data_IF_980373382903
#
_entry.id   IF_980373382903
#
_cell.length_a   1.000
_cell.length_b   1.000
_cell.length_c   1.000
_cell.angle_alpha   90.00
_cell.angle_beta   90.00
_cell.angle_gamma   90.00
#
_symmetry.space_group_name_H-M   'P 1'
#
loop_
_entity.id
_entity.type
_entity.pdbx_description
1 polymer ?
#
# COMPACT_ATOMS: atom_id res chain seq x y z
N UNK A 1 6.44 -22.33 -12.68
CA UNK A 1 5.52 -21.20 -13.34
C UNK A 1 6.30 -20.49 -13.97
N UNK A 2 6.28 -19.46 -15.47
CA UNK A 2 7.17 -18.52 -15.83
C UNK A 2 7.29 -17.56 -15.44
N UNK A 3 8.09 -17.14 -14.53
CA UNK A 3 8.41 -15.87 -13.28
C UNK A 3 9.01 -14.54 -14.65
N UNK A 4 8.80 -14.77 -15.72
CA UNK A 4 9.47 -13.82 -16.60
C UNK A 4 8.28 -12.51 -16.26
N UNK A 5 9.21 -11.43 -15.94
CA UNK A 5 8.58 -9.83 -15.58
C UNK A 5 8.47 -9.20 -17.27
N UNK A 6 7.05 -8.93 -17.58
CA UNK A 6 6.76 -8.80 -18.77
C UNK A 6 5.95 -7.08 -18.73
N UNK A 7 6.56 -6.21 -18.82
CA UNK A 7 6.04 -5.06 -18.70
C UNK A 7 6.69 -4.28 -20.55
N UNK A 8 5.05 -4.40 -21.09
CA UNK A 8 5.45 -4.01 -22.83
C UNK A 8 4.75 -2.40 -23.20
N UNK A 9 4.45 -1.92 -22.17
CA UNK A 9 3.81 -0.78 -22.40
C UNK A 9 3.57 -0.01 -20.55
N UNK A 10 3.70 1.10 -20.78
CA UNK A 10 3.08 1.93 -19.62
C UNK A 10 1.59 2.24 -19.33
N UNK A 11 0.80 1.97 -20.39
CA UNK A 11 -0.65 2.27 -20.69
C UNK A 11 -1.64 1.31 -20.84
N UNK A 12 -1.15 0.19 -20.87
CA UNK A 12 -1.59 -1.14 -21.23
C UNK A 12 -2.15 -1.84 -19.52
N UNK A 13 -3.63 -2.42 -20.06
CA UNK A 13 -3.71 -3.32 -18.32
C UNK A 13 -3.06 -3.94 -17.66
N UNK A 14 -3.14 -2.96 -16.45
CA UNK A 14 -2.08 -3.37 -15.56
C UNK A 14 -2.79 -4.65 -14.99
N UNK A 15 -1.61 -5.35 -14.80
CA UNK A 15 -2.39 -7.03 -14.35
C UNK A 15 -1.61 -7.34 -12.91
N UNK A 16 -0.30 -6.89 -12.87
CA UNK A 16 0.31 -6.79 -11.23
C UNK A 16 1.21 -5.76 -10.84
N UNK A 17 1.70 -5.42 -9.66
CA UNK A 17 2.22 -4.44 -9.22
C UNK A 17 2.99 -4.64 -8.05
N UNK A 18 4.01 -4.24 -8.08
CA UNK A 18 4.78 -4.18 -6.61
C UNK A 18 4.71 -2.81 -5.86
N UNK A 19 4.27 -2.51 -4.43
CA UNK A 19 3.50 -1.66 -3.73
C UNK A 19 4.50 -1.94 -2.91
N UNK A 20 4.74 -0.87 -1.85
CA UNK A 20 6.21 -0.31 -0.52
C UNK A 20 5.15 0.44 0.27
N UNK A 21 4.58 -0.23 1.49
CA UNK A 21 3.86 0.58 2.80
C UNK A 21 4.72 1.65 3.15
N UNK A 22 4.20 2.84 3.53
CA UNK A 22 5.17 4.05 3.85
C UNK A 22 5.58 3.60 5.40
N UNK A 23 7.28 3.27 5.49
CA UNK A 23 7.85 2.80 7.02
C UNK A 23 7.59 3.63 8.10
N UNK A 24 7.96 3.45 9.47
CA UNK A 24 8.04 4.28 10.58
C UNK A 24 9.07 5.04 10.26
N UNK A 25 10.27 4.91 9.55
CA UNK A 25 11.43 5.36 9.56
C UNK A 25 11.03 7.32 8.33
N UNK A 26 9.73 7.33 8.33
CA UNK A 26 9.35 8.45 7.74
C UNK A 26 8.94 9.63 8.82
N UNK A 27 8.29 8.77 9.57
CA UNK A 27 7.66 9.86 10.68
C UNK A 27 9.07 10.24 11.71
N UNK A 28 10.30 10.10 11.39
CA UNK A 28 11.39 10.94 12.23
C UNK A 28 12.35 11.69 11.33
N UNK A 29 11.86 11.95 10.07
CA UNK A 29 12.21 12.64 9.13
C UNK A 29 11.86 14.20 9.91
N UNK A 30 13.55 14.89 10.68
CA UNK A 30 13.35 16.16 11.16
C UNK A 30 13.70 16.90 10.01
N UNK A 31 13.04 18.15 9.92
CA UNK A 31 12.92 19.33 9.22
C UNK A 31 14.40 19.54 8.49
N UNK A 32 15.69 20.04 9.03
CA UNK A 32 17.23 20.00 9.10
C UNK A 32 17.26 18.61 8.02
N UNK A 33 16.97 17.49 8.43
CA UNK A 33 17.00 16.30 7.32
C UNK A 33 16.13 15.92 6.21
N UNK A 34 14.98 16.61 6.01
CA UNK A 34 14.28 16.35 4.94
C UNK A 34 14.82 16.35 3.77
N UNK A 35 15.71 17.30 3.07
CA UNK A 35 15.88 17.88 2.12
C UNK A 35 17.63 16.86 1.80
N UNK A 36 18.37 16.32 2.64
CA UNK A 36 18.80 15.26 2.77
C UNK A 36 18.42 13.89 2.53
N UNK A 37 16.96 13.46 2.99
CA UNK A 37 16.58 12.65 2.79
C UNK A 37 15.38 12.38 1.40
N UNK A 38 15.86 13.69 0.57
CA UNK A 38 14.91 14.25 -0.76
C UNK A 38 13.69 13.90 -0.21
N UNK A 39 13.15 14.76 0.86
CA UNK A 39 11.98 15.05 0.79
C UNK A 39 11.20 16.63 0.60
N UNK A 40 10.34 16.59 0.18
CA UNK A 40 10.14 18.42 -0.30
C UNK A 40 9.58 18.45 0.95
N UNK A 41 8.94 18.19 1.73
CA UNK A 41 8.84 18.79 3.36
C UNK A 41 8.20 17.73 4.00
N UNK A 42 7.85 18.16 5.38
CA UNK A 42 7.94 16.69 6.67
C UNK A 42 6.59 15.77 6.39
N UNK A 43 6.28 14.97 6.31
CA UNK A 43 5.56 14.17 6.35
C UNK A 43 4.78 13.88 7.65
N UNK A 44 3.50 13.75 7.56
CA UNK A 44 2.55 13.34 8.27
C UNK A 44 2.18 12.12 8.29
N UNK A 45 2.80 11.48 9.20
CA UNK A 45 2.71 9.93 8.49
C UNK A 45 1.35 9.04 8.83
N UNK A 46 0.68 9.33 10.22
CA UNK A 46 -0.64 8.88 10.22
C UNK A 46 -1.58 9.45 9.10
N UNK A 47 -1.69 10.49 8.28
CA UNK A 47 -2.38 10.99 6.94
C UNK A 47 -2.13 9.90 5.85
N UNK A 48 -0.30 9.67 5.80
CA UNK A 48 0.02 9.70 4.37
C UNK A 48 -0.85 7.96 4.66
N UNK A 49 -0.43 7.23 5.76
CA UNK A 49 -0.75 5.85 5.98
C UNK A 49 -2.42 5.60 5.99
N UNK A 50 -2.92 6.67 6.51
CA UNK A 50 -4.38 5.58 6.54
C UNK A 50 -5.56 6.45 5.94
N UNK A 51 -5.49 7.51 5.05
CA UNK A 51 -5.70 8.64 4.25
C UNK A 51 -5.76 8.13 2.80
N UNK A 52 -4.04 7.94 2.89
CA UNK A 52 -3.65 8.02 1.20
C UNK A 52 -3.31 6.84 0.76
N UNK A 53 -2.35 6.37 1.60
CA UNK A 53 -1.69 5.26 1.21
C UNK A 53 -2.73 3.79 0.79
N UNK A 54 -3.67 3.42 2.77
CA UNK A 54 -4.66 2.83 2.35
C UNK A 54 -5.74 3.12 1.50
N UNK A 55 -5.85 4.38 1.19
CA UNK A 55 -6.94 4.43 -0.46
C UNK A 55 -5.90 4.10 -1.50
N UNK A 56 -5.15 4.30 -2.10
CA UNK A 56 -4.73 3.84 -2.84
C UNK A 56 -4.39 2.20 -2.99
N UNK A 57 -4.37 1.18 -2.25
CA UNK A 57 -4.19 0.11 -1.96
C UNK A 57 -5.87 -0.48 -2.23
N UNK A 58 -7.01 0.05 -1.56
CA UNK A 58 -8.32 -0.36 -1.63
C UNK A 58 -8.55 -0.14 -3.48
N UNK A 59 -8.21 1.04 -4.18
CA UNK A 59 -8.17 0.86 -5.49
C UNK A 59 -8.06 0.25 -6.12
N UNK A 60 -6.53 0.21 -5.76
CA UNK A 60 -5.53 -1.44 -6.36
C UNK A 60 -6.39 -2.43 -6.19
N UNK A 61 -7.01 -2.64 -5.20
CA UNK A 61 -7.69 -4.23 -4.79
C UNK A 61 -8.86 -4.07 -5.40
N UNK A 62 -9.45 -3.26 -5.71
CA UNK A 62 -10.80 -3.39 -6.39
C UNK A 62 -10.86 -3.32 -8.13
N UNK A 63 -9.86 -3.02 -8.56
CA UNK A 63 -9.66 -3.32 -10.12
C UNK A 63 -8.52 -4.41 -10.71
N UNK A 64 -7.59 -4.95 -9.39
CA UNK A 64 -6.71 -6.07 -9.81
C UNK A 64 -7.41 -7.09 -9.24
N UNK A 65 -7.49 -7.26 -7.84
CA UNK A 65 -7.79 -8.60 -6.77
C UNK A 65 -9.36 -8.61 -6.11
N UNK A 66 -10.41 -8.57 -6.81
CA UNK A 66 -11.75 -8.16 -6.00
C UNK A 66 -12.18 -8.97 -5.00
N UNK A 67 -11.56 -10.14 -5.14
CA UNK A 67 -11.81 -11.16 -4.51
C UNK A 67 -11.56 -10.89 -2.94
N UNK A 68 -10.69 -10.22 -2.90
CA UNK A 68 -10.11 -9.57 -1.21
C UNK A 68 -10.67 -8.34 -0.51
N UNK A 69 -11.27 -7.69 -1.62
CA UNK A 69 -11.98 -6.63 -1.26
C UNK A 69 -13.44 -5.75 -1.25
N UNK A 70 -14.02 -6.54 -2.12
CA UNK A 70 -15.45 -6.37 -2.49
C UNK A 70 -16.33 -6.67 -1.59
N UNK A 71 -17.46 -5.93 -1.05
CA UNK A 71 -18.51 -5.90 -0.04
C UNK A 71 -17.55 -6.25 1.19
N UNK A 72 -16.27 -5.69 1.23
CA UNK A 72 -15.80 -6.11 2.65
C UNK A 72 -15.08 -4.27 3.05
N UNK A 73 -15.49 -3.33 2.81
CA UNK A 73 -15.21 -2.06 2.57
C UNK A 73 -15.13 -1.13 4.10
N UNK A 74 -16.41 -1.85 4.29
CA UNK A 74 -17.22 -1.42 5.98
C UNK A 74 -16.24 -2.43 7.03
N UNK A 75 -15.65 -3.40 6.85
CA UNK A 75 -14.77 -4.53 7.72
C UNK A 75 -13.58 -3.95 7.46
N UNK A 76 -12.95 -3.53 6.46
CA UNK A 76 -11.23 -3.47 6.34
C UNK A 76 -11.42 -1.65 6.86
N UNK A 77 -12.29 -1.05 6.63
CA UNK A 77 -11.98 0.54 7.47
C UNK A 77 -12.31 0.64 8.85
N UNK A 78 -12.94 -0.25 9.63
CA UNK A 78 -13.26 -0.53 10.53
C UNK A 78 -12.32 0.41 11.96
N UNK A 79 -12.54 1.25 12.49
CA UNK A 79 -11.19 1.80 13.36
C UNK A 79 -11.18 0.39 14.19
N UNK A 80 -12.18 -0.28 15.23
CA UNK A 80 -11.92 -1.28 15.74
C UNK A 80 -10.97 -2.47 14.86
N UNK A 81 -10.50 -2.79 13.76
CA UNK A 81 -10.04 -3.57 13.18
C UNK A 81 -8.63 -3.28 13.15
N UNK A 82 -8.28 -1.48 14.11
CA UNK A 82 -7.19 -0.90 13.50
C UNK A 82 -5.93 -0.85 12.53
N UNK A 83 -6.90 -0.90 11.28
CA UNK A 83 -6.23 -0.89 9.74
C UNK A 83 -5.41 -1.98 9.56
N UNK A 84 -5.62 -3.26 9.86
CA UNK A 84 -4.69 -4.60 9.84
C UNK A 84 -4.73 -5.20 8.84
N UNK A 85 -6.29 -5.01 8.21
CA UNK A 85 -5.64 -5.54 6.72
C UNK A 85 -4.73 -4.52 5.62
N UNK A 86 -4.01 -3.75 6.05
CA UNK A 86 -3.51 -2.88 5.01
C UNK A 86 -1.56 -2.86 5.94
N UNK A 87 -1.91 -3.87 7.49
CA UNK A 87 -0.44 -3.62 7.26
C UNK A 87 0.70 -5.03 7.60
N UNK A 88 1.53 -5.22 6.37
CA UNK A 88 1.49 -6.16 6.15
C UNK A 88 2.22 -7.42 7.09
N UNK A 89 2.72 -6.99 8.54
CA UNK A 89 3.28 -7.55 9.57
C UNK A 89 1.99 -8.75 10.39
N UNK A 90 1.09 -8.26 9.92
CA UNK A 90 -0.70 -8.51 10.34
C UNK A 90 -0.93 -9.46 9.67
N UNK A 91 -1.41 -10.76 11.07
CA UNK A 91 -2.29 -11.75 9.98
C UNK A 91 -3.20 -11.61 9.44
N UNK A 92 -4.10 -10.44 9.35
CA UNK A 92 -4.76 -10.07 8.59
C UNK A 92 -4.69 -9.30 7.46
N UNK A 93 -3.80 -9.14 6.78
CA UNK A 93 -3.26 -8.47 5.40
C UNK A 93 -3.57 -8.69 4.52
N UNK A 94 -3.91 -8.43 3.66
CA UNK A 94 -4.70 -8.42 2.20
C UNK A 94 -4.51 -9.88 1.36
N UNK A 95 -2.28 -9.88 1.73
CA UNK A 95 -2.00 -10.98 0.33
C UNK A 95 -2.52 -10.97 -0.75
N UNK A 96 -2.29 -10.09 -1.67
CA UNK A 96 -3.19 -10.52 -3.10
C UNK A 96 -1.79 -10.67 -3.62
N UNK A 97 -2.06 -11.87 -4.61
CA UNK A 97 -0.69 -12.32 -5.59
C UNK A 97 -1.03 -11.21 -6.99
N UNK A 98 -1.57 -10.02 -7.04
CA UNK A 98 -1.85 -8.89 -7.76
C UNK A 98 -1.16 -7.50 -7.32
N UNK A 99 -1.13 -7.12 -5.84
CA UNK A 99 -0.73 -5.88 -5.32
C UNK A 99 -0.02 -6.74 -4.42
N UNK A 100 1.50 -6.66 -4.73
CA UNK A 100 2.43 -7.29 -4.34
C UNK A 100 2.60 -6.70 -3.13
N UNK A 101 3.09 -6.41 -2.15
CA UNK A 101 3.90 -5.91 -1.39
C UNK A 101 5.31 -7.21 -0.34
N UNK A 102 6.80 -6.65 -0.66
CA UNK A 102 7.60 -7.43 0.00
C UNK A 102 7.57 -7.42 1.42
N UNK A 103 7.04 -7.09 2.90
CA UNK A 103 6.96 -7.13 4.16
C UNK A 103 6.63 -8.45 4.39
N UNK A 104 4.83 -9.17 3.71
CA UNK A 104 4.69 -9.72 4.51
C UNK A 104 4.63 -11.57 4.53
#
# INVERSE_FOLDING_TARGET
MNDQIQVTSEIGTLKRLLVHSPDSGLGKVVPSKAQDWLFEDIVHLDTIRRKEYDFYIKLLLYFLDPEKIQGRLGEVDAPENHFNFYKPDHKDFYRSDKVVELQW
#
